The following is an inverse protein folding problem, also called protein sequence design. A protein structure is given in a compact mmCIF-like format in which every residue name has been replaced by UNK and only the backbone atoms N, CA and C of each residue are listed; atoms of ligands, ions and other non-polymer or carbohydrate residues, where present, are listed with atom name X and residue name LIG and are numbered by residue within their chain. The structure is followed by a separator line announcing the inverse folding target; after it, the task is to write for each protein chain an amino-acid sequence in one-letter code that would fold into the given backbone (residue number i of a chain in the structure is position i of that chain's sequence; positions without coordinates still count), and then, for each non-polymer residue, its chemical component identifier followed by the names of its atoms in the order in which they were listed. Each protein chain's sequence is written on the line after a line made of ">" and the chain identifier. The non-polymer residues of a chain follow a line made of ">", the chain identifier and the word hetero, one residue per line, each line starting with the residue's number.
data_IF_953378291541
#
_entry.id   IF_953378291541
#
_cell.length_a   1.000
_cell.length_b   1.000
_cell.length_c   1.000
_cell.angle_alpha   90.00
_cell.angle_beta   90.00
_cell.angle_gamma   90.00
#
_symmetry.space_group_name_H-M   'P 1'
#
loop_
_entity.id
_entity.type
_entity.pdbx_description
1 polymer ?
#
# COMPACT_ATOMS: atom_id res chain seq x y z
N UNK A 1 29.65 5.60 14.70
CA UNK A 1 29.03 4.35 15.28
C UNK A 1 27.63 4.30 14.01
N UNK A 2 28.09 2.91 13.61
CA UNK A 2 26.39 2.62 12.48
C UNK A 2 25.85 2.37 13.00
N UNK A 3 24.75 3.10 13.13
CA UNK A 3 23.54 1.94 14.45
C UNK A 3 22.82 1.28 12.99
N UNK A 4 22.82 -0.29 14.36
CA UNK A 4 22.50 -1.33 13.37
C UNK A 4 20.53 -1.42 13.74
N UNK A 5 19.86 -1.36 12.72
CA UNK A 5 18.84 -1.40 12.42
C UNK A 5 18.03 -2.61 12.08
N UNK A 6 16.94 -2.89 12.82
CA UNK A 6 15.56 -4.11 12.55
C UNK A 6 14.60 -3.74 11.97
N UNK A 7 14.65 -4.08 10.99
CA UNK A 7 13.27 -4.58 10.25
C UNK A 7 12.43 -5.09 9.72
N UNK A 8 11.08 -4.68 9.33
CA UNK A 8 9.91 -5.60 9.62
C UNK A 8 9.44 -5.27 8.26
N UNK A 9 9.40 -6.51 7.33
CA UNK A 9 9.10 -6.42 5.93
C UNK A 9 7.27 -7.19 6.07
N UNK A 10 6.41 -5.70 5.67
CA UNK A 10 4.98 -5.64 6.05
C UNK A 10 4.37 -5.72 4.74
N UNK A 11 4.43 -7.08 3.87
CA UNK A 11 4.04 -7.30 2.44
C UNK A 11 3.41 -8.63 2.28
N UNK A 12 2.49 -9.13 2.01
CA UNK A 12 1.63 -10.33 1.36
C UNK A 12 2.06 -10.71 -0.09
N UNK A 13 3.56 -10.19 -0.54
CA UNK A 13 4.15 -11.15 -2.00
C UNK A 13 5.57 -11.30 -1.93
N UNK A 14 5.32 -12.67 -1.76
CA UNK A 14 6.31 -13.96 -1.59
C UNK A 14 7.49 -12.92 -1.92
N UNK A 15 7.35 -13.02 -3.47
CA UNK A 15 8.65 -12.24 -4.28
C UNK A 15 9.38 -11.01 -3.54
N UNK A 16 8.33 -10.13 -3.24
CA UNK A 16 8.71 -8.73 -3.30
C UNK A 16 9.38 -8.74 -1.82
N UNK A 17 8.65 -9.88 -0.76
CA UNK A 17 9.36 -10.12 0.62
C UNK A 17 11.09 -10.65 0.04
N UNK A 18 10.95 -11.28 -0.82
CA UNK A 18 12.12 -12.37 -1.06
C UNK A 18 13.45 -11.16 -1.58
N UNK A 19 12.93 -10.31 -2.20
CA UNK A 19 13.65 -9.21 -3.59
C UNK A 19 13.96 -8.07 -2.26
N UNK A 20 13.37 -8.17 -1.33
CA UNK A 20 13.77 -6.50 0.04
C UNK A 20 14.62 -7.18 1.18
N UNK A 21 14.17 -8.80 1.48
CA UNK A 21 15.30 -9.25 2.06
C UNK A 21 16.39 -9.31 1.56
N UNK A 22 16.89 -9.51 0.08
CA UNK A 22 18.00 -9.73 -0.51
C UNK A 22 19.02 -8.73 -0.62
N UNK A 23 18.12 -6.98 -0.57
CA UNK A 23 18.46 -5.93 -0.66
C UNK A 23 19.20 -5.56 0.84
N UNK A 24 18.07 -5.62 1.87
CA UNK A 24 18.52 -5.41 2.79
C UNK A 24 19.54 -6.21 3.57
N UNK A 25 19.42 -7.82 3.44
CA UNK A 25 21.20 -8.69 3.60
C UNK A 25 22.38 -8.05 3.43
N UNK A 26 22.04 -7.04 2.00
CA UNK A 26 23.55 -6.50 1.63
C UNK A 26 23.64 -5.24 2.43
N UNK A 27 22.79 -4.64 3.03
CA UNK A 27 23.29 -3.39 3.83
C UNK A 27 23.99 -3.70 4.76
N UNK A 28 25.12 -3.11 5.44
CA UNK A 28 25.46 -2.87 6.86
C UNK A 28 25.46 -2.69 8.32
N UNK A 29 24.13 -1.72 7.54
CA UNK A 29 23.24 -1.33 8.82
C UNK A 29 22.46 -2.29 9.78
N UNK A 30 21.83 -3.66 8.70
CA UNK A 30 20.99 -4.43 8.80
C UNK A 30 21.58 -5.04 10.41
N UNK A 31 20.72 -5.03 11.28
CA UNK A 31 20.80 -6.34 12.28
C UNK A 31 19.65 -7.08 12.47
N UNK A 32 18.84 -6.75 11.85
CA UNK A 32 17.44 -8.43 12.10
C UNK A 32 16.36 -8.12 11.17
N UNK A 33 16.07 -8.91 9.95
CA UNK A 33 15.16 -8.91 9.32
C UNK A 33 14.02 -10.08 10.05
N UNK A 34 12.67 -9.00 9.69
CA UNK A 34 11.37 -9.78 10.21
C UNK A 34 10.55 -9.79 9.06
N UNK A 35 9.35 -10.37 9.23
CA UNK A 35 8.14 -10.43 8.61
C UNK A 35 7.40 -10.39 8.86
N UNK A 36 6.40 -9.98 8.40
CA UNK A 36 4.83 -9.77 8.58
C UNK A 36 3.87 -10.09 7.59
N UNK A 37 2.70 -11.10 7.50
CA UNK A 37 1.92 -10.60 6.41
C UNK A 37 0.32 -10.37 6.79
N UNK A 38 0.44 -10.05 8.03
CA UNK A 38 -1.25 -9.49 8.23
C UNK A 38 -0.67 -8.15 9.48
N UNK A 39 -1.75 -7.25 9.63
CA UNK A 39 -1.81 -6.49 10.58
C UNK A 39 -1.54 -7.09 12.04
N UNK A 40 -1.87 -8.35 12.40
CA UNK A 40 -1.74 -8.69 13.61
C UNK A 40 -0.49 -9.38 14.40
N UNK A 41 0.10 -9.99 13.13
CA UNK A 41 1.81 -10.06 13.32
C UNK A 41 2.60 -9.25 13.10
N UNK A 42 2.17 -7.48 12.65
CA UNK A 42 2.78 -6.82 12.16
C UNK A 42 2.88 -5.88 13.68
N UNK A 43 1.79 -6.08 14.63
CA UNK A 43 1.79 -5.28 15.89
C UNK A 43 2.05 -6.48 16.90
N UNK A 44 2.35 -7.66 16.56
CA UNK A 44 3.09 -8.39 17.41
C UNK A 44 4.56 -8.15 17.55
N UNK A 45 5.01 -7.88 16.29
CA UNK A 45 6.63 -7.50 15.48
C UNK A 45 6.82 -6.39 16.22
N UNK A 46 5.69 -5.26 16.24
CA UNK A 46 5.95 -4.06 17.13
C UNK A 46 6.34 -4.20 18.31
N UNK A 47 5.39 -5.04 18.97
CA UNK A 47 5.76 -4.88 20.75
C UNK A 47 7.15 -5.58 20.90
N UNK A 48 7.64 -6.50 19.85
CA UNK A 48 9.48 -6.77 20.41
C UNK A 48 10.27 -6.34 19.94
N UNK A 49 9.92 -5.40 18.60
CA UNK A 49 11.08 -4.09 18.05
C UNK A 49 10.44 -2.86 18.14
N UNK A 50 9.79 -2.05 18.76
CA UNK A 50 9.26 -0.77 18.74
C UNK A 50 9.92 -0.02 17.98
N UNK A 51 11.52 0.41 17.79
CA UNK A 51 12.39 0.97 17.30
C UNK A 51 12.51 0.43 15.62
N UNK A 52 11.75 -0.58 15.14
CA UNK A 52 12.09 -1.55 13.99
C UNK A 52 11.51 -0.69 12.98
N UNK A 53 12.19 -0.30 11.69
CA UNK A 53 11.77 0.42 10.33
C UNK A 53 10.54 -0.63 9.86
N UNK A 54 9.65 -0.36 9.85
CA UNK A 54 8.64 -1.07 9.20
C UNK A 54 8.11 -0.72 7.58
N UNK A 55 8.67 -1.53 6.49
CA UNK A 55 8.40 -1.36 5.25
C UNK A 55 7.07 -1.99 4.66
N UNK A 56 5.93 -1.36 4.53
CA UNK A 56 4.91 -1.78 4.06
C UNK A 56 4.54 -1.33 3.21
N UNK A 57 3.95 -2.41 2.35
CA UNK A 57 2.75 -2.47 1.03
C UNK A 57 1.28 -2.50 1.41
N UNK A 58 0.99 -1.30 1.81
CA UNK A 58 0.03 -0.54 2.10
C UNK A 58 -1.43 -1.36 1.42
N UNK A 59 -1.13 -1.38 -0.10
CA UNK A 59 -1.90 -1.38 -0.95
C UNK A 59 -2.33 -2.89 -0.77
N UNK A 60 -1.68 -4.09 -0.52
CA UNK A 60 -2.17 -5.78 -0.28
C UNK A 60 -1.84 -5.82 0.48
N UNK A 61 -1.83 -4.83 2.32
CA UNK A 61 -2.12 -5.33 3.56
C UNK A 61 -3.76 -5.55 4.01
N UNK A 62 -3.95 -5.89 5.12
CA UNK A 62 -5.36 -5.73 5.75
C UNK A 62 -5.84 -4.64 6.54
N UNK A 63 -4.81 -3.51 5.64
CA UNK A 63 -5.93 -2.25 6.29
C UNK A 63 -7.21 -1.63 5.95
N UNK A 64 -7.84 -1.30 7.12
CA UNK A 64 -9.40 -0.68 6.51
C UNK A 64 -9.31 0.65 6.38
N UNK A 65 -8.00 1.35 6.59
CA UNK A 65 -8.54 3.32 6.09
C UNK A 65 -7.04 3.38 6.26
N UNK A 66 -6.62 4.64 5.81
CA UNK A 66 -5.37 5.35 6.08
C UNK A 66 -5.20 6.05 7.41
N UNK A 67 -6.56 6.32 8.20
CA UNK A 67 -6.92 6.46 9.76
C UNK A 67 -6.25 5.52 11.20
N UNK A 68 -6.29 3.70 10.47
CA UNK A 68 -6.05 2.76 10.64
C UNK A 68 -4.76 2.83 11.08
N UNK A 69 -3.76 3.18 9.76
CA UNK A 69 -2.26 2.84 9.52
C UNK A 69 -1.82 4.00 10.64
N UNK A 70 -1.94 5.16 10.88
CA UNK A 70 -1.92 6.51 11.54
C UNK A 70 -2.20 6.75 12.97
N UNK A 71 -3.44 5.57 13.45
CA UNK A 71 -3.66 5.01 14.45
C UNK A 71 -2.73 3.92 15.47
N UNK A 72 -2.22 3.48 14.05
CA UNK A 72 -0.88 2.31 14.80
C UNK A 72 0.16 3.07 15.00
N UNK A 73 0.31 3.70 13.90
CA UNK A 73 1.99 4.91 14.20
C UNK A 73 2.00 5.58 15.01
N UNK A 74 0.97 6.12 15.94
CA UNK A 74 0.77 6.77 16.76
C UNK A 74 0.73 5.45 18.26
N UNK A 75 0.02 4.56 18.16
CA UNK A 75 0.61 3.56 19.10
C UNK A 75 2.54 2.99 18.98
N UNK A 76 2.84 3.10 17.86
CA UNK A 76 4.39 2.73 17.84
C UNK A 76 5.50 3.76 17.33
N UNK A 77 5.25 4.99 17.99
CA UNK A 77 5.71 6.30 18.03
C UNK A 77 7.62 6.47 17.50
N UNK A 78 8.03 5.06 18.27
CA UNK A 78 9.39 4.84 17.92
C UNK A 78 9.80 4.24 16.53
N UNK A 79 8.74 3.37 16.04
CA UNK A 79 8.98 3.31 14.70
C UNK A 79 8.97 4.26 13.30
N UNK A 80 9.90 3.75 12.64
CA UNK A 80 9.88 4.91 11.14
C UNK A 80 9.31 3.71 9.91
N UNK A 81 8.76 4.23 8.90
CA UNK A 81 7.69 3.61 8.02
C UNK A 81 7.55 3.80 6.94
N UNK A 82 8.57 3.04 5.84
CA UNK A 82 9.15 3.37 4.72
C UNK A 82 7.78 2.84 3.80
N UNK A 83 6.75 3.36 3.30
CA UNK A 83 5.52 3.20 2.46
C UNK A 83 6.80 2.32 0.93
N UNK A 84 6.16 1.03 0.87
CA UNK A 84 6.79 0.46 -0.46
C UNK A 84 5.50 -0.10 -1.46
N UNK A 85 4.91 0.50 -1.95
CA UNK A 85 3.23 0.39 -2.58
C UNK A 85 3.62 0.54 -4.44
N UNK A 86 2.66 -0.03 -4.77
CA UNK A 86 2.71 0.10 -6.24
C UNK A 86 2.18 1.31 -6.46
N UNK A 87 0.80 1.72 -5.93
CA UNK A 87 0.51 3.33 -6.50
C UNK A 87 -0.41 3.45 -5.67
N UNK A 88 -0.26 4.82 -4.85
CA UNK A 88 -0.89 5.52 -3.82
C UNK A 88 -1.34 6.91 -4.13
N UNK A 89 -3.34 6.85 -3.57
CA UNK A 89 -3.60 7.72 -4.14
C UNK A 89 -3.43 9.00 -3.53
N UNK A 90 -3.31 9.93 -4.38
CA UNK A 90 -2.89 11.37 -3.86
C UNK A 90 -3.43 11.95 -2.09
N UNK A 91 -4.49 11.93 -2.46
CA UNK A 91 -5.18 11.83 -1.15
C UNK A 91 -4.68 10.91 -0.05
N UNK A 92 -4.47 9.61 0.24
CA UNK A 92 -3.73 9.06 0.73
C UNK A 92 -2.09 9.45 1.68
N UNK A 93 -1.34 9.59 0.43
CA UNK A 93 -0.22 10.46 0.34
C UNK A 93 -0.14 11.56 1.58
N UNK A 94 -0.74 12.45 1.31
CA UNK A 94 -1.57 13.74 1.82
C UNK A 94 -1.69 13.58 3.15
N UNK A 95 -2.36 12.79 3.40
CA UNK A 95 -3.00 12.24 4.87
C UNK A 95 -1.95 11.72 5.69
N UNK A 96 -1.50 10.85 5.21
CA UNK A 96 -0.31 9.94 6.18
C UNK A 96 0.85 10.73 6.58
N UNK A 97 1.53 11.18 5.26
CA UNK A 97 3.09 11.80 4.77
C UNK A 97 2.85 13.34 5.61
N UNK A 98 1.35 14.17 5.74
CA UNK A 98 1.35 14.99 6.63
C UNK A 98 0.99 15.17 7.90
N UNK A 99 0.20 13.66 8.55
CA UNK A 99 0.41 13.51 9.87
C UNK A 99 1.55 12.71 10.50
N UNK A 100 2.63 12.80 9.97
CA UNK A 100 4.05 12.39 10.72
C UNK A 100 5.06 12.42 9.83
N UNK A 101 6.68 12.62 10.34
CA UNK A 101 7.74 13.39 9.77
C UNK A 101 8.15 11.59 9.73
N UNK A 102 8.04 10.48 10.63
CA UNK A 102 8.11 9.32 10.54
C UNK A 102 8.04 8.46 9.02
N UNK A 103 6.92 9.08 8.43
CA UNK A 103 6.52 8.43 7.31
C UNK A 103 7.29 8.45 5.64
N UNK A 104 8.00 7.71 5.48
CA UNK A 104 8.51 7.83 3.96
C UNK A 104 7.97 7.16 2.83
N UNK A 105 8.16 7.24 1.82
CA UNK A 105 7.73 6.83 0.66
C UNK A 105 8.67 6.50 -0.60
N UNK A 106 8.70 5.35 -0.90
CA UNK A 106 9.11 5.10 -2.59
C UNK A 106 8.54 3.88 -2.81
N UNK A 107 8.25 3.87 -4.68
CA UNK A 107 6.97 3.00 -4.97
C UNK A 107 8.00 1.74 -6.00
N UNK A 108 7.16 0.61 -5.94
CA UNK A 108 7.52 -0.56 -6.51
C UNK A 108 8.30 -0.49 -7.98
N UNK A 109 7.94 0.36 -8.54
CA UNK A 109 8.31 0.92 -9.98
C UNK A 109 9.36 2.03 -9.73
N UNK A 110 9.82 2.02 -8.74
CA UNK A 110 11.09 3.20 -8.72
C UNK A 110 12.30 2.02 -9.39
N UNK A 111 13.51 2.69 -9.52
CA UNK A 111 14.72 1.68 -9.82
C UNK A 111 15.50 1.84 -8.40
N UNK A 112 16.03 0.30 -8.67
CA UNK A 112 16.67 -0.25 -7.72
C UNK A 112 17.61 0.62 -7.10
N UNK A 113 18.20 1.16 -7.61
CA UNK A 113 19.47 2.35 -7.10
C UNK A 113 18.26 3.13 -6.12
N UNK A 114 16.83 4.34 -6.26
CA UNK A 114 15.75 4.66 -5.76
C UNK A 114 15.66 4.08 -4.55
N UNK A 115 15.31 2.51 -4.52
CA UNK A 115 15.04 1.81 -3.42
C UNK A 115 15.97 1.63 -2.71
N UNK A 116 17.05 1.54 -2.80
CA UNK A 116 18.13 1.36 -1.86
C UNK A 116 18.92 2.60 -1.26
N UNK A 117 18.21 3.88 -1.69
CA UNK A 117 18.92 4.78 -1.39
C UNK A 117 17.54 5.27 -0.03
N UNK A 118 16.27 4.91 -0.64
CA UNK A 118 15.26 4.73 0.61
C UNK A 118 15.61 3.86 1.61
N UNK A 119 16.19 2.81 1.52
CA UNK A 119 16.83 1.67 2.63
C UNK A 119 17.98 2.61 3.47
N UNK A 120 18.22 3.59 2.66
CA UNK A 120 19.42 4.01 3.31
C UNK A 120 19.13 5.17 4.70
N UNK A 121 18.49 6.22 3.82
CA UNK A 121 17.62 6.97 4.79
C UNK A 121 17.02 6.17 5.57
N UNK A 122 15.70 5.69 5.52
CA UNK A 122 15.26 4.51 7.06
C UNK A 122 15.93 4.34 7.91
N UNK A 123 16.83 3.45 7.43
CA UNK A 123 17.83 2.88 8.53
C UNK A 123 18.92 4.07 9.23
N UNK A 124 18.76 5.18 8.92
CA UNK A 124 19.06 6.89 9.49
C UNK A 124 18.08 7.21 10.34
N UNK A 125 16.92 6.89 10.65
CA UNK A 125 15.93 7.77 10.41
C UNK A 125 15.69 8.92 10.21
N UNK A 126 16.47 9.06 8.53
CA UNK A 126 15.99 9.84 8.02
C UNK A 126 14.71 9.76 6.68
N UNK A 127 13.91 10.81 6.10
CA UNK A 127 12.77 10.42 5.88
C UNK A 127 13.31 10.62 4.60
N UNK A 128 12.39 10.02 3.40
CA UNK A 128 12.47 9.84 1.92
C UNK A 128 11.51 9.83 1.55
N UNK A 129 11.16 10.81 0.56
CA UNK A 129 10.07 11.04 -0.43
C UNK A 129 10.47 10.87 -2.16
N UNK A 130 10.03 9.46 -2.48
CA UNK A 130 10.86 9.44 -4.11
C UNK A 130 10.27 10.54 -4.87
N UNK A 131 11.15 11.14 -6.24
CA UNK A 131 10.47 12.20 -6.90
C UNK A 131 9.20 12.34 -7.58
N UNK A 132 8.50 10.92 -7.80
CA UNK A 132 7.16 10.83 -8.85
C UNK A 132 5.98 11.31 -7.11
N UNK A 133 6.57 10.39 -6.39
CA UNK A 133 5.62 10.95 -5.39
C UNK A 133 5.52 12.87 -4.64
N UNK A 134 6.75 13.47 -4.74
CA UNK A 134 7.01 14.83 -4.57
C UNK A 134 6.39 15.35 -5.55
N UNK A 135 6.72 15.14 -6.71
CA UNK A 135 5.58 15.76 -7.83
C UNK A 135 4.52 15.38 -7.67
N UNK A 136 3.54 14.76 -7.36
CA UNK A 136 2.02 14.32 -7.63
C UNK A 136 1.99 15.69 -6.20
N UNK A 137 2.30 15.28 -5.09
CA UNK A 137 2.17 16.39 -3.85
C UNK A 137 2.15 17.69 -3.98
N UNK A 138 3.23 18.38 -5.00
CA UNK A 138 3.27 19.99 -5.37
C UNK A 138 2.78 20.28 -6.85
N UNK A 139 2.09 19.22 -7.49
CA UNK A 139 1.03 19.27 -8.51
C UNK A 139 -0.13 19.64 -8.32
N UNK A 140 -0.72 19.32 -7.35
CA UNK A 140 -2.07 19.02 -6.56
C UNK A 140 -2.76 20.47 -5.77
N UNK A 141 -2.06 21.45 -6.48
CA UNK A 141 -2.50 23.02 -5.75
C UNK A 141 -3.01 23.36 -7.47
N UNK A 142 -3.18 22.35 -8.44
CA UNK A 142 -3.77 23.26 -10.02
C UNK A 142 -5.03 22.42 -10.40
N UNK A 143 -5.36 21.51 -9.51
CA UNK A 143 -6.35 20.66 -10.43
C UNK A 143 -7.54 20.56 -8.82
N UNK A 144 -7.91 21.21 -8.38
CA UNK A 144 -9.18 21.86 -7.93
C UNK A 144 -9.83 22.79 -8.31
N UNK A 145 -10.65 21.97 -9.67
CA UNK A 145 -11.37 22.53 -10.70
C UNK A 145 -11.37 21.67 -11.37
N UNK A 146 -12.86 20.78 -11.43
CA UNK A 146 -13.79 20.81 -11.99
C UNK A 146 -14.23 19.64 -11.66
N UNK A 147 -15.27 19.28 -10.49
CA UNK A 147 -16.30 18.62 -10.40
C UNK A 147 -17.40 19.12 -10.96
N UNK A 148 -17.33 18.22 -12.29
CA UNK A 148 -18.41 17.72 -13.06
C UNK A 148 -18.77 16.66 -12.35
N UNK A 149 -20.34 16.92 -12.42
CA UNK A 149 -20.72 15.53 -11.70
C UNK A 149 -20.62 14.23 -12.76
N UNK A 150 -19.82 13.24 -12.74
CA UNK A 150 -19.55 12.53 -13.46
C UNK A 150 -20.76 11.45 -13.24
N UNK A 151 -21.30 11.29 -13.53
CA UNK A 151 -22.60 10.37 -13.05
C UNK A 151 -21.65 8.72 -12.93
N UNK A 152 -21.65 8.65 -11.87
CA UNK A 152 -20.49 7.52 -10.91
C UNK A 152 -20.66 5.93 -11.76
N UNK A 153 -21.30 5.63 -12.90
CA UNK A 153 -21.43 4.71 -13.82
C UNK A 153 -20.47 4.52 -14.75
N UNK A 154 -19.64 5.39 -15.36
CA UNK A 154 -18.93 5.30 -16.66
C UNK A 154 -17.38 5.08 -16.00
N UNK A 155 -16.88 5.84 -14.74
CA UNK A 155 -15.50 5.72 -14.65
C UNK A 155 -14.69 3.93 -15.14
N UNK A 156 -16.11 2.78 -14.65
CA UNK A 156 -15.06 1.34 -15.00
C UNK A 156 -15.44 0.67 -16.09
N UNK A 157 -14.94 0.33 -16.86
CA UNK A 157 -15.01 -0.73 -18.28
C UNK A 157 -16.43 -2.12 -17.51
N UNK A 158 -17.21 -2.71 -18.67
CA UNK A 158 -17.79 -3.60 -17.95
C UNK A 158 -17.13 -4.81 -17.16
N UNK A 159 -16.18 -5.11 -17.94
CA UNK A 159 -14.81 -6.20 -17.59
C UNK A 159 -14.37 -5.24 -15.78
N UNK A 160 -14.11 -4.66 -16.07
CA UNK A 160 -13.57 -4.13 -14.47
C UNK A 160 -14.69 -3.66 -13.31
N UNK A 161 -15.55 -3.50 -13.99
CA UNK A 161 -16.84 -3.38 -13.13
C UNK A 161 -17.10 -4.65 -12.13
N UNK A 162 -17.23 -5.97 -13.46
CA UNK A 162 -17.26 -7.38 -12.90
C UNK A 162 -16.09 -7.94 -11.94
N UNK A 163 -15.15 -7.27 -12.22
CA UNK A 163 -13.59 -7.87 -11.40
C UNK A 163 -13.65 -7.00 -10.04
N UNK A 164 -14.07 -5.95 -9.99
CA UNK A 164 -14.83 -5.15 -8.55
C UNK A 164 -15.33 -6.05 -7.65
N UNK A 165 -16.75 -5.95 -8.65
CA UNK A 165 -17.87 -6.95 -7.96
C UNK A 165 -16.61 -8.49 -7.17
N UNK A 166 -16.09 -9.21 -7.92
CA UNK A 166 -15.16 -10.59 -7.59
C UNK A 166 -14.53 -9.83 -5.99
N UNK A 167 -14.03 -8.78 -6.10
CA UNK A 167 -13.15 -8.22 -5.25
C UNK A 167 -14.09 -8.02 -4.05
N UNK A 168 -15.10 -7.74 -4.40
CA UNK A 168 -15.87 -7.22 -3.14
C UNK A 168 -16.75 -8.09 -2.71
N UNK A 169 -16.61 -9.44 -3.17
CA UNK A 169 -17.06 -10.35 -2.63
C UNK A 169 -15.87 -11.58 -1.58
N UNK A 170 -14.56 -10.65 -1.33
CA UNK A 170 -13.38 -11.20 -1.04
C UNK A 170 -13.00 -12.05 -2.14
N UNK A 171 -12.93 -12.42 -3.13
CA UNK A 171 -11.91 -13.22 -3.62
C UNK A 171 -10.48 -12.67 -4.05
N UNK A 172 -9.39 -13.52 -3.96
CA UNK A 172 -8.06 -13.21 -4.33
C UNK A 172 -8.16 -13.01 -5.68
N UNK A 173 -6.54 -12.36 -5.96
CA UNK A 173 -6.36 -12.09 -7.00
C UNK A 173 -6.31 -13.74 -7.97
N UNK A 174 -5.79 -14.23 -7.07
CA UNK A 174 -5.90 -15.73 -7.71
C UNK A 174 -6.48 -16.76 -8.19
N UNK A 175 -8.00 -16.84 -7.35
CA UNK A 175 -8.91 -17.23 -7.61
C UNK A 175 -9.66 -16.49 -8.77
N UNK A 176 -9.80 -15.25 -8.91
CA UNK A 176 -10.38 -14.41 -9.60
C UNK A 176 -9.89 -14.82 -11.38
N UNK A 177 -8.14 -14.87 -11.48
CA UNK A 177 -7.34 -15.18 -12.40
C UNK A 177 -7.86 -16.96 -13.18
N UNK A 178 -7.94 -17.59 -12.07
CA UNK A 178 -8.53 -19.03 -12.38
C UNK A 178 -10.16 -19.00 -12.58
N UNK A 179 -10.94 -18.40 -12.33
CA UNK A 179 -12.06 -18.10 -12.30
C UNK A 179 -12.20 -17.68 -14.24
N UNK A 180 -11.52 -16.56 -14.36
CA UNK A 180 -11.82 -15.81 -15.00
C UNK A 180 -10.83 -16.51 -16.86
N UNK A 181 -9.96 -17.77 -16.31
CA UNK A 181 -9.03 -18.27 -17.44
C UNK A 181 -8.08 -16.77 -17.80
N UNK A 182 -7.70 -15.77 -16.86
CA UNK A 182 -6.54 -14.95 -17.02
C UNK A 182 -5.46 -15.04 -16.29
N UNK A 183 -4.16 -14.76 -16.51
CA UNK A 183 -3.13 -14.89 -16.02
C UNK A 183 -3.29 -13.92 -14.29
N UNK A 184 -2.37 -14.12 -13.47
CA UNK A 184 -2.29 -13.41 -12.15
C UNK A 184 -2.13 -11.94 -12.53
N UNK A 185 -0.94 -11.82 -13.66
CA UNK A 185 -0.34 -10.71 -13.63
C UNK A 185 -1.74 -9.70 -14.66
N UNK A 186 -2.76 -10.15 -15.30
CA UNK A 186 -3.84 -9.95 -15.82
C UNK A 186 -4.56 -8.85 -15.06
N UNK A 187 -5.27 -9.91 -14.21
CA UNK A 187 -5.95 -9.52 -12.90
C UNK A 187 -5.34 -8.53 -12.07
N UNK A 188 -3.87 -8.64 -12.10
CA UNK A 188 -2.93 -7.63 -11.03
C UNK A 188 -3.65 -6.48 -11.90
N UNK A 189 -3.26 -6.56 -13.17
CA UNK A 189 -2.94 -5.03 -13.93
C UNK A 189 -4.82 -4.25 -13.89
N UNK A 190 -5.56 -4.68 -14.18
CA UNK A 190 -6.91 -4.70 -14.17
C UNK A 190 -7.26 -4.13 -12.55
N UNK A 191 -7.11 -4.90 -11.63
CA UNK A 191 -7.20 -4.26 -10.17
C UNK A 191 -6.54 -2.90 -10.16
N UNK A 192 -4.98 -2.61 -10.67
CA UNK A 192 -4.43 -1.38 -10.45
C UNK A 192 -5.54 -0.35 -11.27
N UNK A 193 -5.48 -0.26 -12.56
CA UNK A 193 -6.52 0.44 -13.25
C UNK A 193 -7.59 0.60 -12.21
N UNK A 194 -8.42 -0.25 -11.53
CA UNK A 194 -9.80 0.00 -10.92
C UNK A 194 -9.60 0.54 -9.68
N UNK A 195 -8.51 0.72 -8.93
CA UNK A 195 -8.09 0.96 -7.81
C UNK A 195 -7.45 2.47 -8.43
N UNK A 196 -6.98 3.08 -9.33
CA UNK A 196 -6.53 4.27 -9.98
C UNK A 196 -7.80 5.10 -10.22
N UNK A 197 -8.80 4.15 -11.07
CA UNK A 197 -9.68 5.29 -11.54
C UNK A 197 -11.32 5.68 -10.44
N UNK A 198 -10.84 4.57 -9.47
CA UNK A 198 -12.26 4.50 -7.93
C UNK A 198 -11.13 5.55 -7.01
N UNK A 199 -9.80 5.97 -7.52
CA UNK A 199 -8.91 6.65 -6.29
C UNK A 199 -8.90 5.98 -4.40
N UNK A 200 -9.12 4.54 -5.35
CA UNK A 200 -8.98 3.49 -3.77
C UNK A 200 -7.19 3.31 -3.53
N UNK A 201 -6.72 2.87 -2.46
CA UNK A 201 -5.54 2.18 -2.17
C UNK A 201 -5.73 0.73 -1.86
N UNK A 202 -6.67 0.02 -1.60
CA UNK A 202 -6.84 -1.46 -0.80
C UNK A 202 -8.16 -1.92 -1.19
N UNK A 203 -8.01 -3.08 -1.13
CA UNK A 203 -9.09 -4.30 -1.51
C UNK A 203 -10.07 -3.49 -0.77
N UNK A 204 -10.28 -3.42 0.70
CA UNK A 204 -11.30 -3.21 1.88
C UNK A 204 -12.03 -1.37 1.08
N UNK A 205 -10.90 -0.44 0.80
CA UNK A 205 -11.35 0.69 0.19
C UNK A 205 -12.56 0.09 -1.07
N UNK A 206 -12.29 -0.55 -1.81
CA UNK A 206 -12.81 -0.99 -2.95
C UNK A 206 -14.14 -1.40 -3.26
N UNK A 207 -14.41 -2.47 -1.83
CA UNK A 207 -15.29 -3.06 -1.23
C UNK A 207 -16.30 -1.94 -0.99
N UNK A 208 -15.63 -1.17 -0.10
CA UNK A 208 -16.44 -0.01 0.69
C UNK A 208 -17.42 0.81 -0.57
N UNK A 209 -16.49 0.84 -1.76
CA UNK A 209 -16.91 1.84 -3.08
C UNK A 209 -18.39 0.99 -4.06
N UNK A 210 -17.94 -0.53 -3.59
CA UNK A 210 -18.79 -0.87 -4.53
C UNK A 210 -20.01 -1.60 -3.75
N UNK A 211 -20.16 -1.59 -2.73
CA UNK A 211 -21.02 -1.57 -1.73
C UNK A 211 -21.91 0.10 -1.88
N UNK A 212 -21.58 1.15 -1.57
CA UNK A 212 -21.96 2.72 -1.84
C UNK A 212 -22.36 2.84 -3.31
N UNK A 213 -21.66 2.45 -4.12
CA UNK A 213 -22.23 2.37 -6.00
C UNK A 213 -23.17 0.81 -6.07
N UNK A 214 -23.37 0.42 -4.83
CA UNK A 214 -24.67 -0.99 -5.61
C UNK A 214 -24.35 -1.44 -6.74
N UNK A 215 -22.78 -1.74 -6.11
CA UNK A 215 -22.16 -2.98 -7.67
C UNK A 215 -22.42 -4.20 -6.73
N UNK A 216 -22.16 -4.33 -5.19
CA UNK A 216 -22.27 -5.63 -4.52
C UNK A 216 -23.41 -5.28 -3.97
N UNK A 217 -24.75 -6.23 -3.33
CA UNK A 217 -25.84 -5.61 -2.40
C UNK A 217 -25.04 -6.81 -1.03
N UNK A 218 -25.40 -5.79 0.44
CA UNK A 218 -25.42 -6.30 1.89
C UNK A 218 -25.57 -7.92 1.72
N UNK A 219 -26.41 -8.27 1.21
CA UNK A 219 -27.38 -9.59 1.12
C UNK A 219 -25.91 -10.90 0.43
N UNK A 220 -25.52 -10.32 -0.43
CA UNK A 220 -24.67 -11.02 -1.45
C UNK A 220 -22.78 -11.07 -0.56
N UNK A 221 -23.08 -9.98 0.36
CA UNK A 221 -21.47 -9.95 1.41
C UNK A 221 -21.45 -11.20 2.73
N UNK A 222 -22.47 -11.58 2.59
CA UNK A 222 -23.47 -12.15 4.10
C UNK A 222 -23.09 -13.84 4.03
N UNK A 223 -23.25 -14.52 2.52
CA UNK A 223 -23.16 -15.40 2.24
C UNK A 223 -22.08 -16.08 1.81
#
# INVERSE_FOLDING_TARGET
>A
MTIMREFIIADNQDITKAGMMFLLSRQKDTALLLEADNKAELIQQLRLHPGAVVILDYTSFDFVSSDELIVLHERFKEADWLLFSDELSIGFLRQVLFSSMSFGVVLKDNSKEEILIALQCASRKERFICNHVSNLLLSGNSQTSLLHPIQQNDLLTPAERSILKEIALGKTTKEIAVERNLSFHTINSHRKNIFRKLGVNNAHEATKYAMKAGIVDLVEYYI
#
